data_IF_922131119150
#
_entry.id   IF_922131119150
#
_cell.length_a   1.000
_cell.length_b   1.000
_cell.length_c   1.000
_cell.angle_alpha   90.00
_cell.angle_beta   90.00
_cell.angle_gamma   90.00
#
_symmetry.space_group_name_H-M   'P 1'
#
loop_
_entity.id
_entity.type
_entity.pdbx_description
1 polymer ?
#
# COMPACT_ATOMS: atom_id res chain seq x y z
N UNK A 1 20.76 11.63 16.93
CA UNK A 1 19.63 10.80 16.54
C UNK A 1 18.10 12.00 16.86
N UNK A 2 17.94 12.39 17.56
CA UNK A 2 17.04 13.65 17.48
C UNK A 2 16.90 14.74 16.20
N UNK A 3 18.21 14.94 15.62
CA UNK A 3 17.82 16.06 14.26
C UNK A 3 17.72 15.65 13.20
N UNK A 4 18.42 14.14 13.17
CA UNK A 4 17.83 13.07 11.84
C UNK A 4 16.94 12.53 11.86
N UNK A 5 16.08 12.21 12.84
CA UNK A 5 14.11 11.98 13.14
C UNK A 5 13.40 13.62 12.42
N UNK A 6 14.02 14.72 13.12
CA UNK A 6 13.17 16.27 12.53
C UNK A 6 13.39 16.60 11.82
N UNK A 7 14.69 15.85 10.30
CA UNK A 7 14.78 15.79 9.05
C UNK A 7 14.31 15.46 8.13
N UNK A 8 13.64 14.10 8.79
CA UNK A 8 12.53 13.14 8.01
C UNK A 8 11.19 13.70 8.17
N UNK A 9 11.15 14.16 9.43
CA UNK A 9 9.74 14.67 9.79
C UNK A 9 8.68 15.17 9.42
N UNK A 10 9.50 16.05 8.29
CA UNK A 10 8.53 17.21 7.49
C UNK A 10 8.67 16.21 5.70
N UNK A 11 7.98 17.59 5.24
CA UNK A 11 7.59 17.13 3.92
C UNK A 11 9.24 16.85 2.54
N UNK A 12 9.69 17.81 3.77
CA UNK A 12 11.63 17.66 2.59
C UNK A 12 12.45 16.57 2.87
N UNK A 13 12.06 15.36 3.78
CA UNK A 13 12.68 14.04 3.41
C UNK A 13 11.93 13.26 2.51
N UNK A 14 10.54 13.35 2.28
CA UNK A 14 9.63 12.62 1.09
C UNK A 14 9.91 13.65 -0.10
N UNK A 15 9.95 14.83 -0.88
CA UNK A 15 10.84 15.36 -1.24
C UNK A 15 11.82 15.02 -1.90
N UNK A 16 12.92 15.03 -0.95
CA UNK A 16 13.76 14.57 -1.05
C UNK A 16 14.20 13.03 -1.63
N UNK A 17 13.37 12.03 -0.98
CA UNK A 17 13.42 10.57 -1.20
C UNK A 17 12.92 10.81 -3.31
N UNK A 18 11.68 11.63 -3.19
CA UNK A 18 10.84 11.60 -4.46
C UNK A 18 11.97 12.08 -5.97
N UNK A 19 12.38 13.08 -5.36
CA UNK A 19 13.57 13.63 -5.90
C UNK A 19 15.04 12.94 -6.62
N UNK A 20 15.03 12.05 -5.33
CA UNK A 20 16.27 10.88 -5.58
C UNK A 20 15.78 10.11 -6.49
N UNK A 21 14.14 9.58 -6.64
CA UNK A 21 14.21 8.53 -7.59
C UNK A 21 13.40 9.12 -8.86
N UNK A 22 13.06 10.29 -8.75
CA UNK A 22 13.05 10.85 -10.74
C UNK A 22 14.24 11.54 -10.87
N UNK A 23 15.45 11.60 -10.35
CA UNK A 23 16.86 12.21 -10.58
C UNK A 23 17.45 10.68 -11.43
N UNK A 24 17.06 9.32 -10.50
CA UNK A 24 17.76 7.79 -11.20
C UNK A 24 17.20 7.76 -12.14
N UNK A 25 15.23 7.48 -12.14
CA UNK A 25 14.87 7.09 -13.49
C UNK A 25 15.07 7.94 -14.74
N UNK A 26 15.17 9.69 -14.20
CA UNK A 26 15.51 10.38 -15.36
C UNK A 26 17.16 9.98 -16.15
N UNK A 27 18.09 10.05 -15.00
CA UNK A 27 19.58 9.49 -15.30
C UNK A 27 19.72 8.32 -15.98
N UNK A 28 19.12 7.19 -16.29
CA UNK A 28 18.64 6.29 -16.36
C UNK A 28 18.45 5.93 -18.06
N UNK A 29 17.19 7.14 -17.75
CA UNK A 29 16.47 7.55 -19.78
C UNK A 29 17.33 8.14 -19.98
N UNK A 30 17.83 9.10 -19.58
CA UNK A 30 18.63 9.74 -21.02
C UNK A 30 20.08 8.70 -21.77
N UNK A 31 19.71 7.95 -21.50
CA UNK A 31 21.21 6.68 -22.45
C UNK A 31 22.08 7.10 -22.44
N UNK A 32 23.07 7.76 -21.14
CA UNK A 32 24.29 8.58 -20.87
C UNK A 32 25.60 7.15 -21.30
N UNK A 33 25.33 6.22 -20.94
CA UNK A 33 25.78 4.95 -20.80
C UNK A 33 25.07 3.54 -22.06
N UNK A 34 25.67 2.80 -22.43
CA UNK A 34 25.54 1.34 -22.99
C UNK A 34 24.84 0.53 -22.02
N UNK A 35 25.52 0.64 -20.92
CA UNK A 35 24.26 -0.37 -20.16
C UNK A 35 23.93 0.42 -19.30
N UNK A 36 22.79 0.20 -18.60
CA UNK A 36 21.44 0.53 -17.62
C UNK A 36 22.06 0.47 -16.45
N UNK A 37 22.66 2.03 -16.30
CA UNK A 37 22.59 3.03 -15.00
C UNK A 37 22.73 1.85 -13.63
N UNK A 38 21.22 1.11 -13.35
CA UNK A 38 20.93 0.24 -12.92
C UNK A 38 20.04 -1.03 -13.52
N UNK A 39 20.24 -2.06 -12.88
CA UNK A 39 20.27 -3.50 -13.04
C UNK A 39 18.80 -3.53 -13.44
N UNK A 40 18.10 -3.94 -14.23
CA UNK A 40 16.42 -4.25 -14.27
C UNK A 40 16.39 -4.66 -12.90
N UNK A 41 16.53 -5.71 -12.22
CA UNK A 41 16.43 -6.16 -10.95
C UNK A 41 15.94 -4.98 -9.72
N UNK A 42 16.67 -3.84 -9.75
CA UNK A 42 16.95 -2.89 -9.14
C UNK A 42 15.59 -1.84 -9.32
N UNK A 43 15.43 -1.51 -10.53
CA UNK A 43 13.98 -1.07 -11.19
C UNK A 43 12.52 -1.69 -10.59
N UNK A 44 12.89 -3.13 -10.89
CA UNK A 44 11.59 -3.71 -9.91
C UNK A 44 11.31 -3.89 -8.60
N UNK A 45 12.71 -3.83 -7.69
CA UNK A 45 12.40 -3.70 -6.38
C UNK A 45 11.93 -2.29 -5.92
N UNK A 46 12.43 -0.82 -6.91
CA UNK A 46 11.88 0.61 -6.72
C UNK A 46 10.70 0.55 -6.93
N UNK A 47 10.14 -0.43 -8.22
CA UNK A 47 8.51 0.03 -8.26
C UNK A 47 7.77 -1.13 -7.06
N UNK A 48 8.19 -2.00 -6.38
CA UNK A 48 7.61 -2.63 -5.49
C UNK A 48 7.23 -1.26 -4.35
N UNK A 49 8.79 -1.29 -4.16
CA UNK A 49 8.66 -0.14 -2.76
C UNK A 49 7.83 0.84 -2.94
N UNK A 50 7.50 1.80 -4.06
CA UNK A 50 6.81 2.35 -4.27
C UNK A 50 5.20 2.26 -4.37
N UNK A 51 4.52 0.83 -4.58
CA UNK A 51 3.25 0.69 -4.72
C UNK A 51 3.19 0.01 -3.00
N UNK A 52 3.92 -0.43 -2.80
CA UNK A 52 4.17 -0.50 -0.88
C UNK A 52 3.81 0.28 -0.62
N UNK A 53 4.57 1.65 -0.35
CA UNK A 53 4.52 2.55 0.18
C UNK A 53 2.94 3.19 0.06
N UNK A 54 2.49 3.14 -1.30
CA UNK A 54 1.11 3.68 -1.98
C UNK A 54 0.22 2.69 -0.83
N UNK A 55 -0.18 1.41 -0.66
CA UNK A 55 -0.93 0.59 0.00
C UNK A 55 -0.55 1.27 1.47
N UNK A 56 0.50 1.20 2.01
CA UNK A 56 0.92 1.27 3.19
C UNK A 56 0.39 2.56 4.07
N UNK A 57 0.16 3.81 2.71
CA UNK A 57 -0.03 5.29 3.25
C UNK A 57 -1.58 5.24 3.15
N UNK A 58 -2.35 4.10 1.70
CA UNK A 58 -3.50 3.97 2.41
C UNK A 58 -4.12 3.52 3.48
N UNK A 59 -3.28 2.06 3.90
CA UNK A 59 -4.20 1.59 5.51
C UNK A 59 -3.59 2.31 6.41
N UNK A 60 -3.07 3.68 6.59
CA UNK A 60 -2.46 4.46 7.71
C UNK A 60 -3.92 5.05 7.53
N UNK A 61 -4.57 5.20 6.95
CA UNK A 61 -6.12 6.00 7.16
C UNK A 61 -6.90 5.70 8.32
N UNK A 62 -6.78 4.04 7.84
CA UNK A 62 -7.66 3.05 8.96
C UNK A 62 -6.78 3.03 10.52
N UNK A 63 -5.68 2.20 9.87
CA UNK A 63 -4.83 1.74 11.24
C UNK A 63 -4.41 2.91 11.97
N UNK A 64 -3.53 3.95 11.25
CA UNK A 64 -2.59 5.31 12.15
C UNK A 64 -3.78 6.29 12.30
N UNK A 65 -4.55 6.92 11.40
CA UNK A 65 -5.66 7.93 11.88
C UNK A 65 -6.48 7.72 12.84
N UNK A 66 -7.53 6.72 12.69
CA UNK A 66 -8.63 6.34 13.54
C UNK A 66 -8.28 5.42 14.37
N UNK A 67 -7.34 4.26 13.96
CA UNK A 67 -6.84 3.69 15.41
C UNK A 67 -7.61 1.90 14.98
N UNK A 68 -7.72 2.03 13.87
CA UNK A 68 -8.42 0.82 13.72
C UNK A 68 -7.18 -0.38 12.69
N UNK A 69 -6.92 -1.37 13.94
CA UNK A 69 -6.46 -2.62 13.02
C UNK A 69 -6.99 -3.11 12.13
N UNK A 70 -6.90 -3.05 10.58
CA UNK A 70 -7.59 -3.96 9.82
C UNK A 70 -6.96 -4.81 9.41
N UNK A 71 -6.95 -6.27 8.74
CA UNK A 71 -6.05 -7.18 8.01
C UNK A 71 -6.76 -7.66 7.01
N UNK A 72 -8.15 -7.01 6.11
CA UNK A 72 -8.77 -7.13 5.07
C UNK A 72 -8.06 -6.21 3.74
N UNK A 73 -7.01 -5.24 3.71
CA UNK A 73 -6.67 -5.09 2.92
C UNK A 73 -5.94 -5.20 1.95
N UNK A 74 -5.58 -6.16 1.69
CA UNK A 74 -4.85 -6.66 0.55
C UNK A 74 -6.15 -7.11 -0.09
N UNK A 75 -7.36 -7.55 0.53
CA UNK A 75 -8.39 -7.60 -0.51
C UNK A 75 -8.66 -6.30 -1.64
N UNK A 76 -8.80 -5.18 -0.89
CA UNK A 76 -9.36 -3.75 -1.61
C UNK A 76 -7.89 -3.67 -3.04
N UNK A 77 -6.72 -4.17 -2.65
CA UNK A 77 -5.70 -4.11 -3.61
C UNK A 77 -5.80 -4.98 -4.78
N UNK A 78 -6.22 -6.18 -4.04
CA UNK A 78 -6.67 -7.39 -5.21
C UNK A 78 -7.44 -7.51 -6.16
N UNK A 79 -8.81 -6.81 -5.69
CA UNK A 79 -10.15 -6.42 -6.23
C UNK A 79 -9.94 -5.52 -7.15
N UNK A 80 -8.75 -4.31 -7.08
CA UNK A 80 -8.89 -3.10 -7.66
C UNK A 80 -7.70 -4.17 -8.83
N UNK A 81 -7.18 -4.56 -8.36
CA UNK A 81 -6.13 -5.23 -9.68
C UNK A 81 -6.88 -6.12 -10.43
N UNK A 82 -7.76 -7.10 -10.01
CA UNK A 82 -8.67 -8.24 -11.01
C UNK A 82 -9.82 -7.01 -11.97
N UNK A 83 -10.40 -6.33 -11.48
CA UNK A 83 -11.19 -5.24 -11.70
C UNK A 83 -10.88 -4.74 -12.86
N UNK A 84 -9.48 -4.40 -12.65
CA UNK A 84 -8.91 -3.20 -13.75
C UNK A 84 -8.85 -4.51 -15.15
N UNK A 85 -7.92 -5.96 -14.38
CA UNK A 85 -7.27 -6.66 -15.38
C UNK A 85 -8.74 -7.42 -15.98
N UNK A 86 -10.20 -7.58 -15.96
CA UNK A 86 -11.26 -7.82 -16.02
C UNK A 86 -11.90 -7.30 -17.09
N UNK A 87 -11.53 -5.74 -16.76
CA UNK A 87 -11.94 -4.04 -17.88
C UNK A 87 -11.19 -4.10 -19.21
N UNK A 88 -9.58 -4.27 -18.79
CA UNK A 88 -8.75 -4.53 -20.20
C UNK A 88 -8.76 -5.84 -20.59
N UNK A 89 -9.08 -6.86 -20.44
CA UNK A 89 -8.35 -8.03 -20.96
C UNK A 89 -10.36 -8.45 -21.69
N UNK A 90 -11.29 -9.00 -20.51
CA UNK A 90 -12.40 -9.09 -21.29
C UNK A 90 -13.31 -8.11 -21.88
N UNK A 91 -13.54 -7.24 -21.57
CA UNK A 91 -14.23 -5.99 -22.19
C UNK A 91 -13.60 -4.92 -22.95
N UNK A 92 -12.03 -5.65 -23.25
CA UNK A 92 -10.89 -4.44 -24.12
C UNK A 92 -11.34 -2.97 -24.00
N UNK A 93 -11.43 -2.53 -22.51
CA UNK A 93 -11.74 -1.12 -22.03
C UNK A 93 -9.91 -0.44 -22.10
N UNK A 94 -9.94 1.01 -22.41
CA UNK A 94 -8.57 1.50 -22.07
C UNK A 94 -8.51 1.18 -20.64
N UNK A 95 -7.08 1.45 -20.44
CA UNK A 95 -6.43 0.85 -19.30
C UNK A 95 -6.95 1.96 -18.20
N UNK A 96 -6.78 3.47 -18.83
CA UNK A 96 -7.30 4.57 -18.00
C UNK A 96 -8.25 4.56 -16.79
N UNK A 97 -9.42 4.68 -17.91
CA UNK A 97 -10.91 4.17 -17.31
C UNK A 97 -10.93 2.63 -16.46
N UNK A 98 -10.26 1.95 -16.68
CA UNK A 98 -10.36 0.60 -15.66
C UNK A 98 -9.47 1.21 -14.71
N UNK A 99 -9.06 1.92 -14.62
CA UNK A 99 -7.54 2.08 -13.29
C UNK A 99 -8.53 3.21 -12.62
N UNK A 100 -8.80 3.81 -12.88
CA UNK A 100 -10.33 4.67 -12.12
C UNK A 100 -11.02 3.77 -11.66
N UNK A 101 -12.02 2.94 -12.18
CA UNK A 101 -12.91 2.14 -11.93
C UNK A 101 -12.35 1.35 -10.91
N UNK A 102 -10.86 0.54 -11.01
CA UNK A 102 -10.50 -0.07 -10.17
C UNK A 102 -10.52 0.50 -8.75
N UNK A 103 -10.30 1.31 -8.55
CA UNK A 103 -10.50 2.34 -7.37
C UNK A 103 -11.54 2.61 -7.19
N UNK A 104 -12.56 3.02 -7.67
CA UNK A 104 -14.06 3.32 -6.99
C UNK A 104 -14.65 1.85 -7.00
N UNK A 105 -14.58 0.92 -7.86
CA UNK A 105 -14.96 -0.13 -7.11
C UNK A 105 -14.63 -1.02 -6.05
N UNK A 106 -13.33 -1.06 -5.44
CA UNK A 106 -12.80 -0.84 -4.42
C UNK A 106 -13.32 0.18 -3.24
N UNK A 107 -13.46 1.17 -2.93
CA UNK A 107 -13.88 2.16 -2.79
C UNK A 107 -15.23 1.72 -2.39
N UNK A 108 -15.90 1.65 -3.39
CA UNK A 108 -17.91 1.11 -3.01
C UNK A 108 -17.99 -0.35 -2.07
N UNK A 109 -16.61 -1.25 -2.55
CA UNK A 109 -16.78 -2.33 -1.56
C UNK A 109 -16.00 -2.36 -0.27
N UNK A 110 -14.74 -1.57 -0.40
CA UNK A 110 -14.87 -1.04 0.90
C UNK A 110 -16.10 -0.52 2.00
N UNK A 111 -17.31 0.10 1.83
CA UNK A 111 -18.08 0.82 2.97
C UNK A 111 -18.90 -0.64 3.60
N UNK A 112 -19.32 -1.51 2.23
CA UNK A 112 -20.04 -2.94 3.08
C UNK A 112 -18.82 -3.74 4.10
N UNK A 113 -17.82 -3.69 3.92
CA UNK A 113 -16.41 -4.19 4.34
C UNK A 113 -16.26 -3.49 5.87
N UNK A 114 -16.53 -1.63 5.81
CA UNK A 114 -16.12 -1.43 6.86
C UNK A 114 -17.19 -0.81 7.58
N UNK A 115 -18.71 -1.58 7.24
CA UNK A 115 -19.63 -1.89 8.15
C UNK A 115 -19.71 -2.31 9.77
N UNK A 116 -18.91 -3.41 9.58
CA UNK A 116 -19.39 -4.52 10.42
C UNK A 116 -18.09 -3.48 11.82
N UNK A 117 -16.99 -2.50 11.33
CA UNK A 117 -16.03 -1.91 11.79
C UNK A 117 -17.07 -0.48 12.46
N UNK A 118 -18.59 0.09 12.54
CA UNK A 118 -19.33 0.60 13.21
C UNK A 118 -19.75 -0.29 14.78
N UNK A 119 -20.10 -1.52 14.36
CA UNK A 119 -20.35 -2.13 15.34
C UNK A 119 -19.51 -3.37 16.47
N UNK A 120 -18.48 -3.48 16.01
CA UNK A 120 -17.31 -4.32 16.29
C UNK A 120 -16.29 -3.27 16.84
N UNK A 121 -15.23 -3.60 17.43
CA UNK A 121 -14.32 -2.61 18.46
C UNK A 121 -13.48 -3.78 19.28
N UNK A 122 -11.88 -2.99 18.81
CA UNK A 122 -10.49 -3.54 19.18
C UNK A 122 -10.15 -4.93 18.44
N UNK A 123 -9.44 -5.97 19.10
CA UNK A 123 -9.19 -6.94 17.91
C UNK A 123 -10.65 -8.06 17.38
N UNK A 124 -12.10 -8.24 17.66
CA UNK A 124 -12.93 -8.35 16.76
C UNK A 124 -12.97 -7.69 15.34
N UNK A 125 -12.80 -6.69 15.41
CA UNK A 125 -12.31 -6.00 14.14
C UNK A 125 -11.63 -6.83 13.06
N UNK A 126 -10.62 -7.18 13.72
CA UNK A 126 -9.12 -7.78 12.67
C UNK A 126 -10.00 -9.05 12.43
N UNK A 127 -10.59 -9.90 13.36
CA UNK A 127 -10.97 -11.28 12.42
C UNK A 127 -12.03 -10.91 11.78
N UNK A 128 -12.79 -9.94 11.96
CA UNK A 128 -14.19 -9.70 10.58
C UNK A 128 -13.23 -9.03 9.37
N UNK A 129 -12.38 -8.31 9.52
CA UNK A 129 -11.41 -7.36 8.27
C UNK A 129 -10.43 -8.40 7.75
N UNK A 130 -10.03 -9.89 8.52
CA UNK A 130 -9.79 -10.74 7.97
C UNK A 130 -10.85 -11.97 7.18
N UNK A 131 -11.53 -12.19 7.92
CA UNK A 131 -12.19 -13.08 6.55
C UNK A 131 -13.20 -12.28 5.87
N UNK A 132 -12.88 -11.23 5.97
CA UNK A 132 -14.04 -10.15 4.53
C UNK A 132 -12.38 -10.74 3.37
N UNK A 133 -11.42 -10.30 3.68
CA UNK A 133 -10.31 -10.47 2.84
C UNK A 133 -10.14 -12.38 2.21
N UNK A 134 -10.29 -13.21 3.24
CA UNK A 134 -10.92 -14.30 2.36
C UNK A 134 -12.05 -14.62 2.11
N UNK A 135 -13.03 -14.21 2.06
CA UNK A 135 -13.99 -14.40 1.60
C UNK A 135 -13.79 -14.08 -0.38
N UNK A 136 -12.91 -12.71 -0.44
CA UNK A 136 -12.69 -12.26 -1.45
C UNK A 136 -11.70 -13.46 -2.05
N UNK A 137 -10.81 -13.96 -1.48
CA UNK A 137 -9.63 -14.78 -1.86
C UNK A 137 -10.54 -15.72 -2.57
N UNK A 138 -11.35 -16.20 -1.76
CA UNK A 138 -11.81 -17.76 -2.36
C UNK A 138 -13.16 -17.96 -3.13
N UNK A 139 -13.43 -16.39 -3.21
CA UNK A 139 -14.14 -16.10 -4.46
C UNK A 139 -13.46 -15.96 -5.93
N UNK A 140 -12.10 -14.99 -5.55
CA UNK A 140 -11.30 -15.09 -7.06
C UNK A 140 -10.86 -16.76 -7.06
N UNK A 141 -10.67 -17.19 -6.13
CA UNK A 141 -10.52 -18.85 -6.36
C UNK A 141 -11.25 -19.58 -7.42
N UNK A 142 -12.69 -19.36 -7.18
CA UNK A 142 -13.70 -20.38 -7.59
C UNK A 142 -14.48 -19.87 -8.38
N UNK A 143 -14.42 -18.64 -9.20
CA UNK A 143 -14.95 -17.65 -10.30
C UNK A 143 -14.10 -18.14 -11.41
N UNK A 144 -14.58 -18.94 -12.86
CA UNK A 144 -13.99 -19.09 -13.77
C UNK A 144 -13.74 -18.02 -14.81
N UNK A 145 -14.25 -16.58 -14.15
CA UNK A 145 -14.06 -15.20 -15.07
C UNK A 145 -12.86 -14.27 -14.57
N UNK A 146 -12.45 -14.88 -13.13
CA UNK A 146 -11.00 -15.12 -12.70
C UNK A 146 -9.95 -15.15 -13.08
N UNK A 147 -9.96 -17.00 -13.91
CA UNK A 147 -9.05 -17.77 -14.05
C UNK A 147 -8.89 -19.00 -13.17
N UNK A 148 -10.14 -18.62 -11.70
CA UNK A 148 -9.47 -19.70 -10.76
C UNK A 148 -8.11 -19.31 -9.88
N UNK A 149 -8.18 -20.57 -9.65
CA UNK A 149 -6.19 -20.78 -8.78
C UNK A 149 -5.10 -19.94 -9.63
N UNK A 150 -5.39 -20.72 -11.18
CA UNK A 150 -4.20 -20.24 -12.01
C UNK A 150 -4.26 -18.52 -12.00
N UNK A 151 -5.18 -17.77 -12.21
CA UNK A 151 -5.11 -16.28 -12.32
C UNK A 151 -5.30 -16.05 -13.50
N UNK A 152 -5.14 -14.75 -13.65
CA UNK A 152 -5.24 -14.04 -15.10
C UNK A 152 -4.11 -13.42 -15.65
N UNK A 153 -3.49 -14.04 -16.72
CA UNK A 153 -2.49 -13.60 -17.52
C UNK A 153 -2.41 -13.12 -18.72
N UNK A 154 -1.35 -12.17 -18.97
CA UNK A 154 -1.49 -11.40 -20.25
C UNK A 154 -2.28 -10.15 -20.39
N UNK A 155 -1.93 -8.89 -19.55
CA UNK A 155 -2.42 -8.20 -19.44
C UNK A 155 -1.76 -7.52 -20.42
N UNK A 156 -2.80 -6.18 -20.65
CA UNK A 156 -2.86 -5.34 -21.83
C UNK A 156 -2.03 -3.62 -21.11
N UNK A 157 -1.03 -3.95 -22.04
CA UNK A 157 0.28 -2.67 -21.43
C UNK A 157 -0.80 -1.28 -21.17
N UNK A 158 -0.54 -0.32 -20.26
CA UNK A 158 -0.69 1.02 -20.44
C UNK A 158 -0.04 1.86 -21.36
N UNK A 159 -1.33 2.72 -22.29
CA UNK A 159 -0.63 3.43 -23.14
C UNK A 159 -1.07 5.04 -22.57
N UNK A 160 -0.29 5.90 -23.31
CA UNK A 160 -0.58 7.23 -23.22
C UNK A 160 -0.11 7.71 -24.81
N UNK A 161 -0.34 6.99 -25.86
CA UNK A 161 -0.25 7.30 -27.22
C UNK A 161 0.76 6.27 -27.41
N UNK A 162 1.65 6.30 -26.38
CA UNK A 162 2.82 5.30 -26.79
C UNK A 162 3.03 4.22 -25.43
N UNK A 163 2.86 3.01 -25.77
CA UNK A 163 3.00 1.74 -24.57
C UNK A 163 3.68 1.88 -23.57
N UNK A 164 3.73 1.47 -22.10
CA UNK A 164 4.59 1.99 -21.18
C UNK A 164 5.84 0.96 -21.15
N UNK A 165 5.39 -0.24 -21.86
CA UNK A 165 6.22 -1.10 -22.59
C UNK A 165 6.74 -1.23 -23.40
N UNK A 166 6.84 -0.10 -24.03
CA UNK A 166 7.78 0.41 -25.06
C UNK A 166 8.75 1.56 -24.53
N UNK A 167 8.40 2.21 -23.25
CA UNK A 167 9.17 3.74 -23.29
C UNK A 167 9.92 3.33 -22.40
N UNK A 168 11.59 3.63 -22.69
CA UNK A 168 12.33 3.45 -21.87
C UNK A 168 13.34 2.16 -22.43
N UNK A 169 14.60 1.35 -21.55
CA UNK A 169 15.75 0.67 -22.05
C UNK A 169 14.83 -0.65 -21.57
N UNK A 170 14.17 -0.70 -20.66
CA UNK A 170 13.05 -1.89 -19.95
C UNK A 170 11.96 -1.90 -20.14
N UNK A 171 11.48 -0.77 -21.25
CA UNK A 171 9.82 -0.74 -21.09
C UNK A 171 9.14 -0.86 -19.56
N UNK A 172 9.92 -0.70 -19.04
CA UNK A 172 9.28 -0.44 -16.91
C UNK A 172 9.40 0.97 -16.44
N UNK A 173 9.79 1.81 -16.70
CA UNK A 173 10.19 3.08 -16.31
C UNK A 173 8.88 3.75 -16.93
N UNK A 174 8.38 4.14 -17.14
CA UNK A 174 6.41 4.75 -16.84
C UNK A 174 6.13 4.35 -15.81
N UNK A 175 5.88 2.90 -15.49
CA UNK A 175 5.36 2.35 -14.11
C UNK A 175 6.15 2.80 -13.08
N UNK A 176 7.17 2.65 -13.02
CA UNK A 176 7.95 3.50 -11.78
C UNK A 176 7.77 4.79 -11.57
N UNK A 177 7.57 6.03 -12.74
CA UNK A 177 6.77 7.18 -12.85
C UNK A 177 5.46 7.06 -12.83
N UNK A 178 4.47 6.69 -13.40
CA UNK A 178 2.83 6.35 -12.59
C UNK A 178 3.14 6.00 -10.67
N UNK A 179 4.12 4.90 -10.73
CA UNK A 179 3.44 4.41 -9.09
C UNK A 179 4.09 5.68 -7.76
N UNK A 180 5.42 6.42 -8.79
CA UNK A 180 5.71 7.59 -7.69
C UNK A 180 4.73 8.51 -7.70
N UNK A 181 4.19 9.08 -9.11
CA UNK A 181 3.26 10.09 -9.12
C UNK A 181 2.05 9.78 -8.15
N UNK A 182 1.45 8.47 -8.21
CA UNK A 182 0.38 7.60 -7.40
C UNK A 182 0.76 8.07 -5.87
N UNK A 183 2.10 7.71 -4.97
CA UNK A 183 2.41 8.23 -4.21
C UNK A 183 2.57 9.40 -3.70
N UNK A 184 2.60 10.27 -4.62
CA UNK A 184 3.03 11.31 -3.98
C UNK A 184 1.82 12.63 -3.97
N UNK A 185 0.46 11.83 -5.21
CA UNK A 185 -0.64 12.59 -5.03
C UNK A 185 -0.81 12.16 -3.49
N UNK A 186 -1.11 10.61 -2.91
CA UNK A 186 -1.61 9.89 -1.88
C UNK A 186 -0.78 10.85 -0.63
N UNK A 187 0.37 10.98 -0.67
CA UNK A 187 1.35 11.51 0.59
C UNK A 187 0.55 13.12 0.37
N UNK A 188 -0.05 14.15 -0.43
CA UNK A 188 -0.43 15.49 -0.88
C UNK A 188 -1.58 15.13 0.38
N UNK A 189 -2.47 14.36 -0.35
CA UNK A 189 -3.58 14.34 -0.02
C UNK A 189 -4.31 13.94 1.30
N UNK A 190 -3.03 13.04 1.77
CA UNK A 190 -3.30 12.66 3.14
C UNK A 190 -3.16 14.02 3.86
N UNK A 191 -1.63 14.32 3.77
CA UNK A 191 -1.26 15.40 4.40
C UNK A 191 -2.41 16.75 4.52
N UNK A 192 -3.16 17.09 3.48
CA UNK A 192 -4.56 17.98 3.13
C UNK A 192 -5.71 17.48 4.27
N UNK A 193 -5.96 15.96 4.43
CA UNK A 193 -6.64 15.32 5.18
C UNK A 193 -6.43 15.74 6.70
N UNK A 194 -4.84 15.55 7.07
CA UNK A 194 -4.63 15.71 8.45
C UNK A 194 -4.89 17.09 9.06
N UNK A 195 -4.70 18.01 7.89
CA UNK A 195 -4.83 19.35 8.46
C UNK A 195 -6.19 20.02 8.30
N UNK A 196 -7.14 19.18 7.93
CA UNK A 196 -8.81 19.38 7.88
C UNK A 196 -9.89 18.68 8.93
N UNK A 197 -10.73 19.46 8.98
CA UNK A 197 -11.86 19.13 9.99
C UNK A 197 -12.19 17.59 10.02
N UNK A 198 -12.01 16.54 9.28
CA UNK A 198 -12.30 15.53 8.66
C UNK A 198 -10.66 14.81 9.75
N UNK A 199 -9.63 15.14 9.57
CA UNK A 199 -8.14 14.70 9.92
C UNK A 199 -8.75 14.88 11.37
N UNK A 200 -9.13 16.17 11.63
CA UNK A 200 -9.43 16.22 12.94
C UNK A 200 -10.26 15.28 14.44
N UNK A 201 -11.38 14.98 13.61
CA UNK A 201 -12.64 14.19 13.98
C UNK A 201 -11.75 12.92 13.81
N UNK A 202 -11.15 12.61 12.74
CA UNK A 202 -10.35 11.22 13.09
C UNK A 202 -9.12 10.75 14.05
N UNK A 203 -8.90 12.46 14.64
CA UNK A 203 -7.95 11.86 15.35
C UNK A 203 -8.88 11.92 16.57
N UNK A 204 -9.82 12.85 16.98
CA UNK A 204 -10.72 12.60 17.97
C UNK A 204 -11.10 11.29 18.19
N UNK A 205 -11.79 10.51 17.08
CA UNK A 205 -12.36 8.78 17.50
C UNK A 205 -11.03 8.09 17.75
N UNK A 206 -9.82 8.03 17.22
CA UNK A 206 -8.84 7.45 17.99
C UNK A 206 -9.14 7.59 19.36
N UNK A 207 -8.36 8.95 20.04
CA UNK A 207 -8.40 9.26 20.91
C UNK A 207 -9.56 8.39 22.22
N UNK A 208 -10.85 8.59 21.65
CA UNK A 208 -12.00 8.22 22.92
C UNK A 208 -13.25 8.25 21.50
N UNK A 209 -13.89 7.08 21.31
CA UNK A 209 -14.73 7.21 20.62
C UNK A 209 -15.92 7.72 20.84
N UNK A 210 -16.70 7.49 22.04
CA UNK A 210 -17.40 8.55 23.59
C UNK A 210 -17.47 9.30 23.56
N UNK A 211 -15.99 10.05 23.80
CA UNK A 211 -16.31 11.27 24.02
C UNK A 211 -16.28 12.19 22.34
N UNK A 212 -15.65 11.59 21.58
CA UNK A 212 -15.75 12.26 20.17
C UNK A 212 -17.39 12.04 19.60
N UNK A 213 -18.10 11.00 19.90
CA UNK A 213 -19.92 11.23 19.89
C UNK A 213 -20.22 11.96 20.67
N UNK A 214 -20.22 12.20 21.42
CA UNK A 214 -20.55 13.16 22.83
C UNK A 214 -20.29 14.61 22.32
N UNK A 215 -19.23 15.03 21.94
CA UNK A 215 -18.94 16.53 20.89
C UNK A 215 -19.52 16.60 19.95
N UNK A 216 -20.25 15.54 19.17
CA UNK A 216 -21.48 15.69 17.80
C UNK A 216 -20.16 15.07 17.09
N UNK A 217 -19.07 14.70 16.95
CA UNK A 217 -18.70 13.94 15.82
C UNK A 217 -19.35 12.63 15.21
N UNK A 218 -19.55 12.83 14.18
CA UNK A 218 -20.36 11.47 13.67
C UNK A 218 -19.38 10.33 13.57
N UNK A 219 -19.22 9.50 14.53
CA UNK A 219 -18.37 8.21 14.28
C UNK A 219 -18.30 7.78 13.17
N UNK A 220 -19.49 7.13 12.91
CA UNK A 220 -20.17 5.89 11.73
C UNK A 220 -19.30 6.20 10.67
N UNK A 221 -19.80 7.50 10.37
CA UNK A 221 -19.28 8.49 9.07
C UNK A 221 -17.89 7.96 8.77
N UNK A 222 -16.88 9.14 9.75
CA UNK A 222 -15.57 9.00 9.64
C UNK A 222 -15.22 7.72 9.81
N UNK A 223 -15.45 6.87 10.18
CA UNK A 223 -14.92 5.17 10.07
C UNK A 223 -15.39 4.66 8.72
N UNK A 224 -16.60 4.81 8.02
CA UNK A 224 -16.55 4.43 7.05
C UNK A 224 -15.80 5.50 5.73
N UNK A 225 -15.61 6.61 6.06
CA UNK A 225 -14.90 7.10 5.07
C UNK A 225 -13.95 7.62 4.98
N UNK A 226 -12.98 6.97 6.09
CA UNK A 226 -11.21 6.41 5.89
C UNK A 226 -11.38 4.73 5.27
N UNK A 227 -12.01 3.72 5.82
CA UNK A 227 -12.53 2.46 4.72
C UNK A 227 -12.60 2.89 3.23
N UNK A 228 -13.40 3.55 2.99
CA UNK A 228 -13.23 3.97 1.35
C UNK A 228 -12.48 4.60 0.47
N UNK A 229 -11.65 5.72 1.28
CA UNK A 229 -10.60 6.37 1.32
C UNK A 229 -9.32 4.94 1.18
N UNK A 230 -8.82 4.20 2.11
CA UNK A 230 -7.97 3.43 1.99
C UNK A 230 -8.45 2.30 0.57
N UNK A 231 -9.49 1.71 0.61
CA UNK A 231 -10.14 0.68 -0.44
C UNK A 231 -9.77 1.33 -1.81
N UNK A 232 -10.20 2.51 -2.09
CA UNK A 232 -10.14 3.56 -3.76
C UNK A 232 -8.34 3.59 -3.78
N UNK A 233 -7.73 3.99 -2.56
CA UNK A 233 -5.67 3.94 -3.16
C UNK A 233 -5.69 2.55 -3.24
N UNK A 234 -5.65 1.99 -2.13
CA UNK A 234 -5.52 0.18 -2.36
C UNK A 234 -5.72 -0.12 -3.41
N UNK A 235 -6.75 0.02 -4.64
CA UNK A 235 -7.73 -0.61 -5.17
C UNK A 235 -6.76 0.02 -6.91
N UNK A 236 -6.45 1.47 -6.76
CA UNK A 236 -5.27 2.06 -7.38
C UNK A 236 -3.99 1.29 -7.66
N UNK A 237 -3.40 1.33 -6.83
CA UNK A 237 -1.88 0.37 -6.52
C UNK A 237 -2.22 -0.56 -7.04
N UNK A 238 -3.25 -1.53 -6.66
CA UNK A 238 -3.35 -2.70 -7.23
C UNK A 238 -3.53 -3.12 -8.47
N UNK A 239 -4.32 -2.13 -9.47
CA UNK A 239 -4.12 -2.10 -11.13
C UNK A 239 -2.95 -1.66 -11.65
N UNK A 240 -2.42 -0.90 -11.04
CA UNK A 240 -1.23 -0.38 -11.48
C UNK A 240 -0.10 -1.75 -10.99
N UNK A 241 0.04 -2.33 -9.91
CA UNK A 241 0.82 -3.32 -9.99
C UNK A 241 0.82 -5.05 -10.78
N UNK A 242 -0.61 -4.97 -10.91
CA UNK A 242 -1.31 -6.24 -11.83
C UNK A 242 -0.90 -6.15 -13.23
N UNK A 243 -0.93 -4.92 -13.88
CA UNK A 243 -0.51 -4.05 -15.05
C UNK A 243 1.07 -4.13 -15.23
N UNK A 244 1.58 -4.28 -14.13
CA UNK A 244 2.99 -4.01 -14.09
C UNK A 244 3.68 -5.57 -14.39
N UNK A 245 2.97 -6.32 -13.45
CA UNK A 245 3.63 -7.99 -13.15
C UNK A 245 2.74 -8.21 -14.77
N UNK A 246 1.77 -7.59 -15.37
CA UNK A 246 0.97 -8.33 -16.89
C UNK A 246 0.37 -9.81 -16.33
N UNK A 247 -0.12 -9.89 -14.65
CA UNK A 247 -0.58 -11.08 -14.36
C UNK A 247 -1.41 -10.60 -12.86
N UNK A 248 -2.50 -11.54 -12.86
CA UNK A 248 -3.23 -11.25 -11.66
C UNK A 248 -3.51 -12.57 -10.88
N UNK A 249 -3.50 -13.39 -9.45
CA UNK A 249 -3.30 -14.10 -8.91
C UNK A 249 -4.55 -14.00 -7.53
N UNK A 250 -4.90 -14.59 -7.10
CA UNK A 250 -5.85 -14.83 -5.70
C UNK A 250 -4.70 -15.04 -4.83
N UNK A 251 -2.91 -14.86 -4.78
CA UNK A 251 -2.48 -14.83 -4.03
C UNK A 251 -2.62 -13.03 -3.43
N UNK A 252 -2.66 -12.55 -4.42
CA UNK A 252 -2.96 -10.95 -4.01
C UNK A 252 -3.52 -10.16 -2.88
N UNK A 253 -4.44 -11.59 -2.66
CA UNK A 253 -5.45 -11.24 -1.74
C UNK A 253 -5.46 -11.57 -0.23
N UNK A 254 -4.32 -12.30 -0.50
CA UNK A 254 -4.10 -13.19 0.87
C UNK A 254 -3.94 -12.57 1.78
N UNK A 255 -4.51 -13.12 3.41
CA UNK A 255 -3.89 -12.80 4.65
C UNK A 255 -2.49 -12.36 4.79
N UNK A 256 -1.48 -13.06 4.04
CA UNK A 256 0.18 -12.95 4.38
C UNK A 256 0.30 -11.07 4.13
N UNK A 257 0.00 -11.34 2.97
CA UNK A 257 0.29 -9.59 1.96
C UNK A 257 -0.55 -8.54 3.01
N UNK A 258 -1.67 -8.71 3.82
CA UNK A 258 -2.56 -8.04 4.58
C UNK A 258 -1.66 -7.13 5.92
N UNK A 259 -1.09 -8.68 6.37
CA UNK A 259 0.03 -9.20 7.18
C UNK A 259 1.44 -7.89 7.09
N UNK A 260 1.42 -8.30 6.09
CA UNK A 260 2.75 -7.59 5.67
C UNK A 260 2.46 -6.17 5.56
N UNK A 261 1.45 -5.77 4.90
CA UNK A 261 1.22 -4.19 4.52
C UNK A 261 1.13 -3.72 6.41
N UNK A 262 0.49 -4.17 7.39
CA UNK A 262 0.31 -4.05 8.70
C UNK A 262 1.30 -3.77 9.11
N UNK A 263 2.28 -4.60 8.79
CA UNK A 263 3.66 -4.31 9.86
C UNK A 263 4.20 -3.20 9.08
N UNK A 264 4.12 -2.55 7.99
CA UNK A 264 4.85 -1.81 7.16
C UNK A 264 4.62 -0.47 7.82
N UNK A 265 2.88 -0.58 8.22
CA UNK A 265 2.58 0.32 8.68
C UNK A 265 3.06 0.61 10.66
N UNK A 266 2.86 -0.27 11.22
CA UNK A 266 3.53 -0.32 12.42
C UNK A 266 4.75 0.14 12.83
N UNK A 267 6.03 -0.69 11.72
CA UNK A 267 7.12 -0.45 11.98
C UNK A 267 7.49 1.08 11.18
N UNK A 268 7.34 1.45 10.54
CA UNK A 268 7.10 2.87 9.58
C UNK A 268 6.65 3.76 10.92
N UNK A 269 5.42 3.82 11.98
CA UNK A 269 5.08 4.35 12.40
C UNK A 269 3.30 4.79 11.88
N UNK A 270 2.45 4.47 13.13
CA UNK A 270 1.30 5.15 12.46
C UNK A 270 1.29 6.72 12.37
N UNK A 271 0.55 7.30 11.66
CA UNK A 271 0.00 8.69 11.56
C UNK A 271 1.30 9.15 11.07
N UNK A 272 2.16 8.94 10.40
CA UNK A 272 3.39 9.65 9.70
C UNK A 272 3.45 8.84 8.12
N UNK A 273 3.56 9.93 7.37
CA UNK A 273 3.43 10.00 5.88
C UNK A 273 5.19 9.13 5.67
N UNK A 274 6.01 10.06 6.17
CA UNK A 274 7.15 9.26 5.97
C UNK A 274 7.70 8.05 6.78
N UNK A 275 6.92 7.45 7.36
CA UNK A 275 7.04 6.63 8.26
C UNK A 275 6.39 5.69 6.93
N UNK A 276 5.09 5.72 6.63
CA UNK A 276 4.87 4.20 5.79
C UNK A 276 5.58 4.42 4.50
N UNK A 277 6.70 5.50 4.20
CA UNK A 277 7.12 5.03 3.09
C UNK A 277 8.80 4.52 3.49
N UNK A 278 9.38 4.76 4.93
CA UNK A 278 10.19 3.86 5.84
C UNK A 278 9.86 2.31 5.56
N UNK A 279 8.78 2.36 6.35
CA UNK A 279 8.08 0.85 6.27
C UNK A 279 8.02 0.25 5.08
N UNK A 280 7.66 0.58 4.49
CA UNK A 280 7.87 -0.01 2.87
C UNK A 280 8.73 -0.42 2.35
N UNK A 281 9.81 0.87 2.05
CA UNK A 281 10.90 0.49 2.00
C UNK A 281 12.04 -0.68 3.03
N UNK A 282 11.93 -0.58 4.03
CA UNK A 282 12.50 -1.60 5.01
C UNK A 282 12.24 -3.06 4.54
N UNK A 283 10.73 -2.85 4.63
CA UNK A 283 9.98 -4.50 4.42
C UNK A 283 9.93 -5.58 2.77
N UNK A 284 10.40 -4.26 2.09
CA UNK A 284 10.49 -4.51 1.06
C UNK A 284 11.93 -4.77 0.46
N UNK A 285 13.18 -4.36 1.07
CA UNK A 285 14.38 -3.97 0.51
C UNK A 285 15.21 -5.04 1.37
N UNK A 286 14.76 -5.50 2.70
CA UNK A 286 15.58 -6.32 3.84
C UNK A 286 14.87 -7.61 3.19
N UNK A 287 14.14 -8.29 2.77
CA UNK A 287 13.71 -9.43 1.95
C UNK A 287 14.64 -10.17 1.20
N UNK A 288 14.75 -9.09 0.35
CA UNK A 288 15.12 -8.94 -0.84
C UNK A 288 17.00 -8.90 -1.32
N UNK A 289 17.23 -8.52 0.19
CA UNK A 289 19.13 -8.61 0.31
C UNK A 289 19.13 -10.10 1.35
N UNK A 290 17.78 -10.40 2.07
CA UNK A 290 18.21 -11.92 2.27
C UNK A 290 18.00 -12.98 1.34
N UNK A 291 17.23 -13.10 0.74
CA UNK A 291 17.36 -13.62 -0.80
C UNK A 291 18.44 -13.87 -1.37
N UNK A 292 19.26 -12.91 -2.01
CA UNK A 292 20.36 -12.85 -1.90
C UNK A 292 21.59 -13.15 -1.40
N UNK A 293 21.86 -12.85 -0.46
CA UNK A 293 22.70 -13.39 0.97
C UNK A 293 22.27 -15.13 0.86
N UNK A 294 20.94 -15.60 0.82
CA UNK A 294 20.71 -16.93 0.74
C UNK A 294 20.99 -17.74 -0.30
N UNK A 295 21.29 -17.34 -1.76
CA UNK A 295 21.70 -17.72 -2.79
C UNK A 295 23.47 -18.16 -2.60
N UNK A 296 24.03 -17.04 -1.57
CA UNK A 296 25.23 -17.32 -1.40
C UNK A 296 25.55 -18.29 -0.36
N UNK A 297 24.75 -18.42 0.48
CA UNK A 297 25.19 -19.03 1.45
C UNK A 297 24.89 -20.48 1.51
N UNK A 298 23.69 -20.79 0.68
CA UNK A 298 22.99 -22.09 0.28
C UNK A 298 22.26 -23.00 1.08
N UNK A 299 21.38 -21.63 1.75
CA UNK A 299 20.04 -22.22 2.86
C UNK A 299 18.72 -22.93 2.34
N UNK A 300 18.70 -23.85 2.39
CA UNK A 300 17.31 -24.71 2.23
C UNK A 300 15.80 -24.04 2.35
N UNK A 301 15.61 -23.19 3.12
CA UNK A 301 14.68 -22.37 3.96
C UNK A 301 14.63 -21.41 3.69
N UNK A 302 13.25 -20.47 3.57
CA UNK A 302 13.20 -18.80 3.49
C UNK A 302 13.40 -18.26 4.89
N UNK A 303 14.54 -18.10 5.68
CA UNK A 303 13.95 -17.31 6.86
C UNK A 303 13.38 -15.98 7.26
N UNK A 304 13.02 -15.21 6.28
CA UNK A 304 12.50 -14.24 6.09
C UNK A 304 11.04 -14.36 6.73
N UNK A 305 10.20 -15.24 6.62
CA UNK A 305 8.74 -15.50 7.47
C UNK A 305 9.83 -15.16 8.76
N UNK A 306 10.11 -15.94 9.69
CA UNK A 306 10.87 -15.71 10.62
C UNK A 306 11.56 -14.40 10.93
N UNK A 307 12.01 -13.88 10.65
CA UNK A 307 12.88 -12.58 10.78
C UNK A 307 11.64 -11.40 10.59
N UNK A 308 10.68 -11.61 9.70
CA UNK A 308 9.45 -11.01 9.72
C UNK A 308 8.52 -10.83 11.03
N UNK A 309 8.11 -12.00 11.41
CA UNK A 309 7.55 -11.94 12.98
C UNK A 309 8.14 -11.90 13.38
N UNK A 310 9.54 -12.30 14.16
CA UNK A 310 10.18 -11.55 15.18
C UNK A 310 10.52 -10.03 14.88
N UNK A 311 10.77 -9.67 14.00
CA UNK A 311 10.53 -8.14 14.02
C UNK A 311 9.35 -7.21 14.31
N UNK A 312 8.44 -7.35 13.99
CA UNK A 312 7.01 -7.11 14.41
C UNK A 312 6.82 -7.17 15.91
N UNK A 313 7.21 -8.83 16.48
CA UNK A 313 7.09 -8.72 18.10
C UNK A 313 8.18 -7.71 18.58
N UNK A 314 9.72 -7.71 18.15
CA UNK A 314 10.33 -6.79 18.66
C UNK A 314 10.04 -5.51 18.65
N UNK A 315 9.71 -5.51 17.54
CA UNK A 315 9.28 -3.76 17.26
C UNK A 315 8.26 -3.18 18.18
N UNK A 316 6.91 -4.51 17.89
CA UNK A 316 5.31 -3.79 19.13
C UNK A 316 5.90 -3.51 20.31
N UNK A 317 7.11 -4.34 21.16
CA UNK A 317 7.32 -4.31 22.53
C UNK A 317 8.45 -3.39 22.54
N UNK A 318 9.06 -2.69 21.80
CA UNK A 318 10.40 -1.99 21.99
C UNK A 318 9.81 -0.61 21.60
N UNK A 319 8.90 -0.62 20.79
CA UNK A 319 8.65 1.02 19.74
C UNK A 319 7.67 0.59 19.42
N UNK A 320 6.50 0.94 19.97
CA UNK A 320 4.91 0.62 19.57
C UNK A 320 4.22 1.80 18.64
N UNK A 321 5.13 2.73 18.81
CA UNK A 321 5.18 4.41 18.06
C UNK A 321 6.31 3.89 16.68
N UNK A 322 6.38 2.56 16.89
CA UNK A 322 7.62 2.82 15.29
C UNK A 322 8.51 3.60 14.88
N UNK A 323 8.94 3.60 14.15
CA UNK A 323 10.27 4.38 13.67
C UNK A 323 10.57 5.51 13.59
N UNK A 324 9.34 6.47 12.88
CA UNK A 324 9.16 7.55 12.42
C UNK A 324 7.47 8.21 12.79
N UNK A 325 6.86 7.34 14.34
CA UNK A 325 5.76 7.71 14.73
C UNK A 325 5.64 9.06 15.48
N UNK A 326 4.72 9.83 15.40
CA UNK A 326 4.36 11.21 16.06
C UNK A 326 4.53 10.24 17.41
N UNK A 327 5.00 11.44 18.43
CA UNK A 327 4.56 11.01 19.89
C UNK A 327 3.34 11.51 20.37
N UNK A 328 2.19 11.14 20.89
CA UNK A 328 1.25 11.45 21.21
C UNK A 328 1.16 12.80 22.46
N UNK A 329 1.35 13.77 21.57
CA UNK A 329 1.47 15.23 22.95
C UNK A 329 0.30 15.12 23.71
N UNK A 330 0.27 14.02 24.67
CA UNK A 330 -0.72 13.50 25.66
C UNK A 330 0.08 12.36 26.30
N UNK A 331 1.31 12.43 26.56
CA UNK A 331 1.95 11.80 27.60
C UNK A 331 1.37 12.39 29.19
N UNK A 332 0.53 11.81 29.65
CA UNK A 332 0.69 11.71 31.09
C UNK A 332 0.62 10.39 31.98
#
# INVERSE_FOLDING_TARGET
>A
MKRFTDAFRGWRGFALFAGLVLIVTFLDSLHLTEDPLFPPYFKNVLFVCLIYSVVTLSLNFVSGYIGQTSLGHAAFFGLGAYVSALMTKIWHLPYWPSFLCAGLIAAVVGIPVGAPALRVRGPFLVVVTYSCGEIFRYIAMNLDITGGPSGLPGLVCPSIGVSFCDMGPTGKEAFIVAALALALFLAFFSRRIEHSRIGHAFAAIREDEVAAAAMGVSVAYHKLLAFTIAAFFAGLAGSLFAHYLSFVSPAMLSSSESIMMLTMVVVGGPRSIAGAFLGAFLLTVIPELLRTSKELIGLSYDPWLVLFGFLLVVMMRLRPQGILGTETVFRR
#
